data_IF_622894302162
#
_entry.id   IF_622894302162
#
_cell.length_a   1.000
_cell.length_b   1.000
_cell.length_c   1.000
_cell.angle_alpha   90.00
_cell.angle_beta   90.00
_cell.angle_gamma   90.00
#
_symmetry.space_group_name_H-M   'P 1'
#
loop_
_entity.id
_entity.type
_entity.pdbx_description
1 polymer ?
#
# COMPACT_ATOMS: atom_id res chain seq x y z
N UNK A 1 -0.90 4.20 7.63
CA UNK A 1 -2.15 4.06 6.67
C UNK A 1 -2.45 2.51 6.98
N UNK A 2 -3.68 2.22 7.29
CA UNK A 2 -3.98 0.63 7.13
C UNK A 2 -4.69 0.01 5.69
N UNK A 3 -3.81 -1.02 5.03
CA UNK A 3 -4.42 -1.68 3.94
C UNK A 3 -5.58 -2.13 4.05
N UNK A 4 -6.73 -1.87 3.59
CA UNK A 4 -8.15 -2.20 3.95
C UNK A 4 -8.83 -3.41 2.86
N UNK A 5 -8.15 -3.50 1.76
CA UNK A 5 -8.56 -3.96 1.07
C UNK A 5 -8.01 -3.83 -0.88
N UNK A 6 -8.35 -4.92 -1.57
CA UNK A 6 -8.12 -4.37 -2.94
C UNK A 6 -9.41 -4.09 -3.57
N UNK A 7 -9.80 -3.13 -4.48
CA UNK A 7 -10.50 -2.94 -5.30
C UNK A 7 -9.86 -3.08 -6.99
N UNK A 8 -10.68 -3.21 -8.14
CA UNK A 8 -10.74 -3.61 -9.40
C UNK A 8 -11.42 -2.22 -9.91
N UNK A 9 -10.50 -1.34 -10.85
CA UNK A 9 -10.82 -0.03 -11.67
C UNK A 9 -10.55 -0.50 -13.00
N UNK A 10 -10.92 0.40 -13.75
CA UNK A 10 -10.73 0.29 -15.38
C UNK A 10 -9.22 0.49 -15.51
N UNK A 11 -8.26 1.27 -15.03
CA UNK A 11 -6.88 0.87 -15.26
C UNK A 11 -6.12 -0.09 -14.67
N UNK A 12 -6.63 -1.03 -13.61
CA UNK A 12 -6.62 -2.37 -13.07
C UNK A 12 -6.90 -2.49 -11.88
N UNK A 13 -6.06 -3.62 -10.64
CA UNK A 13 -6.46 -3.73 -9.68
C UNK A 13 -5.78 -2.78 -8.36
N UNK A 14 -6.05 -2.03 -7.43
CA UNK A 14 -5.63 -1.05 -6.65
C UNK A 14 -5.60 -1.69 -5.32
N UNK A 15 -4.75 -1.48 -4.16
CA UNK A 15 -5.17 -1.44 -2.55
C UNK A 15 -5.70 -0.11 -2.18
N UNK A 16 -6.52 -0.44 -1.52
CA UNK A 16 -7.19 0.80 -0.58
C UNK A 16 -6.46 1.18 0.69
N UNK A 17 -5.50 1.98 0.79
CA UNK A 17 -5.03 2.58 2.08
C UNK A 17 -5.46 3.61 2.94
N UNK A 18 -6.21 3.05 3.97
CA UNK A 18 -6.81 4.20 5.15
C UNK A 18 -5.77 4.73 5.80
N UNK A 19 -6.02 6.25 6.16
CA UNK A 19 -5.58 6.86 6.97
C UNK A 19 -6.44 7.40 8.11
N UNK A 20 -6.40 8.33 9.11
CA UNK A 20 -7.76 8.41 9.71
C UNK A 20 -8.77 9.54 9.57
N UNK A 21 -8.18 10.41 8.38
CA UNK A 21 -9.88 11.05 7.31
C UNK A 21 -9.53 10.56 6.16
N UNK A 22 -8.74 10.02 5.62
CA UNK A 22 -8.26 10.01 3.84
C UNK A 22 -8.26 8.74 3.44
N UNK A 23 -8.10 8.29 2.21
CA UNK A 23 -8.04 7.08 1.51
C UNK A 23 -6.82 7.63 0.29
N UNK A 24 -6.03 6.38 -0.13
CA UNK A 24 -4.96 6.03 -0.87
C UNK A 24 -5.13 5.12 -1.72
N UNK A 25 -4.94 5.04 -3.06
CA UNK A 25 -5.31 4.27 -4.23
C UNK A 25 -3.92 3.79 -4.26
N UNK A 26 -3.48 2.71 -4.15
CA UNK A 26 -2.10 2.19 -4.81
C UNK A 26 -2.16 0.93 -6.01
N UNK A 27 -1.59 0.99 -6.93
CA UNK A 27 -1.49 -0.07 -7.40
C UNK A 27 -0.94 -1.55 -7.05
N UNK A 28 -2.27 -2.37 -6.97
CA UNK A 28 -2.20 -3.48 -6.87
C UNK A 28 -0.77 -4.86 -6.93
N UNK A 29 -0.17 -5.05 -5.73
CA UNK A 29 0.90 -6.10 -5.82
C UNK A 29 1.17 -6.98 -5.25
N UNK A 30 1.16 -8.21 -5.48
CA UNK A 30 1.55 -9.49 -4.68
C UNK A 30 1.81 -9.60 -3.31
N UNK A 31 2.27 -9.33 -2.94
CA UNK A 31 3.32 -9.09 -1.80
C UNK A 31 1.77 -8.31 -0.77
N UNK A 32 1.09 -7.12 -1.47
CA UNK A 32 0.52 -6.63 -0.28
C UNK A 32 -0.77 -7.74 0.19
N UNK A 33 -1.02 -8.73 -0.59
CA UNK A 33 -1.99 -9.74 -0.30
C UNK A 33 -2.00 -10.72 1.04
N UNK A 34 -0.91 -10.52 1.78
CA UNK A 34 -0.47 -10.73 3.21
C UNK A 34 -0.56 -10.17 3.96
N UNK A 35 -0.59 -8.65 3.63
CA UNK A 35 -0.90 -7.46 4.46
C UNK A 35 -2.00 -6.89 4.94
N UNK A 36 -3.58 -7.50 3.97
CA UNK A 36 -4.18 -7.11 4.21
C UNK A 36 -4.76 -6.98 5.58
N UNK A 37 -5.29 -5.68 5.96
CA UNK A 37 -5.61 -5.01 7.90
C UNK A 37 -4.40 -5.22 8.32
N UNK A 38 -3.31 -5.15 8.03
CA UNK A 38 -1.78 -4.38 8.52
C UNK A 38 -1.63 -2.97 8.32
N UNK A 39 -1.15 -2.53 9.29
CA UNK A 39 -0.28 -0.62 9.23
C UNK A 39 0.51 -1.00 8.13
N UNK A 40 0.79 -0.20 6.97
CA UNK A 40 1.75 0.35 6.27
C UNK A 40 2.17 1.99 6.05
N UNK A 41 3.21 1.80 5.76
CA UNK A 41 4.01 3.26 5.86
C UNK A 41 4.87 3.25 5.22
N UNK A 42 4.71 4.45 3.75
CA UNK A 42 5.18 4.51 2.40
C UNK A 42 5.54 5.76 1.96
N UNK A 43 6.23 5.92 0.91
CA UNK A 43 6.37 7.39 -0.10
C UNK A 43 6.08 7.02 -1.41
N UNK A 44 5.05 7.48 -1.67
CA UNK A 44 4.92 7.74 -3.15
C UNK A 44 5.70 8.95 -4.23
N UNK A 45 6.77 8.60 -4.73
CA UNK A 45 7.37 9.15 -5.67
C UNK A 45 7.02 8.86 -7.04
N UNK A 46 7.10 10.00 -8.02
CA UNK A 46 6.75 9.83 -9.17
C UNK A 46 7.36 8.83 -10.50
N UNK A 47 8.76 8.09 -9.51
CA UNK A 47 9.48 6.99 -10.58
C UNK A 47 9.32 5.68 -9.50
N UNK A 48 8.65 5.79 -8.77
CA UNK A 48 8.64 4.34 -8.30
C UNK A 48 7.59 4.33 -6.76
N UNK A 49 7.23 3.63 -6.08
CA UNK A 49 6.98 3.20 -5.19
C UNK A 49 7.23 2.43 -3.55
N UNK A 50 8.27 3.48 -2.61
CA UNK A 50 8.54 2.26 -1.26
C UNK A 50 7.81 2.34 -0.16
N UNK A 51 6.96 1.30 0.02
CA UNK A 51 6.41 0.97 1.38
C UNK A 51 7.06 -0.06 2.21
N UNK A 52 6.96 -0.09 3.14
CA UNK A 52 7.39 -0.40 4.43
C UNK A 52 5.91 -1.26 5.23
N UNK A 53 5.66 -2.10 5.64
CA UNK A 53 4.95 -2.89 6.36
C UNK A 53 4.86 -3.63 7.62
N UNK A 54 4.68 -2.84 8.74
CA UNK A 54 4.63 -3.36 10.09
C UNK A 54 5.56 -2.47 10.74
N UNK A 55 5.71 -2.32 12.17
CA UNK A 55 6.20 -1.40 13.51
C UNK A 55 7.39 -1.92 13.26
N UNK A 56 8.60 -2.17 12.35
CA UNK A 56 9.95 -1.92 12.61
C UNK A 56 10.57 -1.71 11.25
N UNK A 57 11.76 -0.62 11.24
CA UNK A 57 12.74 -0.62 10.40
C UNK A 57 12.60 -1.55 9.59
N UNK A 58 12.60 -1.17 7.98
CA UNK A 58 12.80 -2.10 6.63
C UNK A 58 12.19 -3.28 6.17
N UNK A 59 11.11 -3.01 6.06
CA UNK A 59 10.35 -3.22 5.12
C UNK A 59 10.98 -2.76 3.34
N UNK A 60 10.24 -3.86 2.79
CA UNK A 60 10.95 -3.80 1.11
C UNK A 60 10.94 -2.50 0.16
N UNK A 61 12.17 -1.71 0.23
CA UNK A 61 12.53 -1.03 -0.57
C UNK A 61 12.46 -1.09 -2.32
N UNK A 62 10.96 -0.74 -3.12
CA UNK A 62 11.03 -1.06 -4.18
C UNK A 62 10.97 0.01 -5.11
N UNK A 63 12.06 0.44 -5.83
CA UNK A 63 12.21 1.24 -6.97
C UNK A 63 11.28 0.61 -7.69
#
# INVERSE_FOLDING_TARGET
GTLRRSVELASGKYAVVEKSREFTLVPWRPVLERHVGKEVSGVVSGEGISWTVGRQRSGPGVS
#
